data_IF_813559799878
#
_entry.id   IF_813559799878
#
_cell.length_a   1.000
_cell.length_b   1.000
_cell.length_c   1.000
_cell.angle_alpha   90.00
_cell.angle_beta   90.00
_cell.angle_gamma   90.00
#
_symmetry.space_group_name_H-M   'P 1'
#
loop_
_entity.id
_entity.type
_entity.pdbx_description
1 polymer ?
#
# COMPACT_ATOMS: atom_id res chain seq x y z
N UNK A 1 -10.68 -11.47 84.05
CA UNK A 1 -9.20 -11.71 83.08
C UNK A 1 -9.75 -12.67 81.74
N UNK A 2 -10.12 -13.74 82.39
CA UNK A 2 -10.46 -14.59 81.36
C UNK A 2 -11.40 -14.10 79.96
N UNK A 3 -12.69 -13.46 80.80
CA UNK A 3 -14.15 -12.79 79.81
C UNK A 3 -13.47 -12.17 78.70
N UNK A 4 -12.76 -11.08 79.09
CA UNK A 4 -11.65 -10.09 78.23
C UNK A 4 -11.07 -10.45 77.09
N UNK A 5 -10.28 -11.67 77.58
CA UNK A 5 -8.96 -12.36 76.69
C UNK A 5 -10.47 -12.71 75.49
N UNK A 6 -11.72 -13.55 76.05
CA UNK A 6 -12.55 -14.17 74.97
C UNK A 6 -12.98 -13.41 73.82
N UNK A 7 -13.55 -12.17 74.43
CA UNK A 7 -14.24 -11.30 73.79
C UNK A 7 -13.11 -10.68 73.11
N UNK A 8 -12.14 -10.23 72.38
CA UNK A 8 -10.85 -10.02 72.30
C UNK A 8 -10.72 -10.76 71.02
N UNK A 9 -10.61 -12.36 71.62
CA UNK A 9 -10.27 -13.26 70.59
C UNK A 9 -11.38 -13.33 69.47
N UNK A 10 -12.53 -13.45 69.61
CA UNK A 10 -13.93 -13.36 69.37
C UNK A 10 -14.20 -12.02 68.23
N UNK A 11 -13.33 -10.83 68.57
CA UNK A 11 -13.56 -9.88 67.84
C UNK A 11 -12.68 -9.93 66.87
N UNK A 12 -11.61 -10.47 67.39
CA UNK A 12 -10.21 -10.93 66.07
C UNK A 12 -10.42 -11.63 65.15
N UNK A 13 -11.34 -12.61 65.41
CA UNK A 13 -11.43 -13.70 64.35
C UNK A 13 -12.58 -13.37 63.70
N UNK A 14 -14.34 -12.72 64.05
CA UNK A 14 -14.84 -12.06 63.17
C UNK A 14 -13.99 -10.73 62.10
N UNK A 15 -13.38 -10.23 62.85
CA UNK A 15 -12.31 -9.10 61.95
C UNK A 15 -11.57 -10.09 60.90
N UNK A 16 -10.57 -10.87 61.16
CA UNK A 16 -10.32 -11.40 60.22
C UNK A 16 -11.41 -12.04 59.18
N UNK A 17 -12.26 -12.95 59.62
CA UNK A 17 -13.64 -13.11 58.64
C UNK A 17 -13.96 -12.27 57.27
N UNK A 18 -14.29 -11.24 58.23
CA UNK A 18 -14.72 -10.18 57.33
C UNK A 18 -13.58 -9.34 56.55
N UNK A 19 -12.60 -9.24 56.83
CA UNK A 19 -11.43 -9.25 56.16
C UNK A 19 -11.14 -9.93 54.62
N UNK A 20 -11.31 -11.57 54.90
CA UNK A 20 -10.97 -12.14 54.00
C UNK A 20 -12.60 -12.41 53.13
N UNK A 21 -13.50 -12.03 53.24
CA UNK A 21 -14.63 -12.05 52.71
C UNK A 21 -14.23 -10.74 51.70
N UNK A 22 -13.91 -9.48 52.19
CA UNK A 22 -13.73 -8.00 51.58
C UNK A 22 -12.76 -8.44 50.39
N UNK A 23 -11.39 -9.25 51.01
CA UNK A 23 -10.86 -9.72 49.53
C UNK A 23 -11.31 -10.32 49.01
N UNK A 24 -12.03 -11.32 49.48
CA UNK A 24 -12.85 -12.35 48.12
C UNK A 24 -13.17 -11.78 46.90
N UNK A 25 -14.55 -10.71 48.05
CA UNK A 25 -15.30 -10.37 46.47
C UNK A 25 -14.34 -8.76 46.17
N UNK A 26 -13.55 -8.40 46.55
CA UNK A 26 -12.41 -7.59 45.82
C UNK A 26 -11.54 -8.15 44.45
N UNK A 27 -11.14 -9.71 44.83
CA UNK A 27 -10.47 -10.55 43.74
C UNK A 27 -11.56 -11.22 42.89
N UNK A 28 -12.99 -11.37 43.29
CA UNK A 28 -13.66 -11.59 42.16
C UNK A 28 -14.65 -10.48 41.39
N UNK A 29 -14.27 -9.02 41.37
CA UNK A 29 -14.38 -8.04 40.49
C UNK A 29 -13.17 -7.50 39.84
N UNK A 30 -12.21 -7.97 40.25
CA UNK A 30 -10.82 -7.73 39.30
C UNK A 30 -10.32 -8.27 38.05
N UNK A 31 -10.98 -9.24 37.88
CA UNK A 31 -10.42 -9.71 36.76
C UNK A 31 -11.52 -9.76 35.23
N UNK A 32 -12.50 -10.25 35.37
CA UNK A 32 -13.55 -10.03 34.55
C UNK A 32 -13.69 -8.92 33.86
N UNK A 33 -14.39 -7.69 34.74
CA UNK A 33 -14.78 -6.39 34.73
C UNK A 33 -13.51 -5.58 33.78
N UNK A 34 -12.09 -5.78 34.46
CA UNK A 34 -10.83 -5.11 33.58
C UNK A 34 -10.49 -5.69 32.00
N UNK A 35 -11.18 -7.46 32.12
CA UNK A 35 -10.28 -7.94 30.62
C UNK A 35 -11.50 -6.99 29.52
N UNK A 36 -13.10 -6.76 29.91
CA UNK A 36 -13.70 -6.53 28.73
C UNK A 36 -13.34 -4.72 28.88
N UNK A 37 -12.85 -4.38 30.20
CA UNK A 37 -13.02 -2.77 29.60
C UNK A 37 -11.37 -2.61 29.01
N UNK A 38 -10.17 -3.63 28.81
CA UNK A 38 -8.80 -3.31 28.37
C UNK A 38 -9.33 -3.70 26.73
N UNK A 39 -9.76 -5.21 26.23
CA UNK A 39 -10.52 -5.56 25.39
C UNK A 39 -11.24 -4.07 24.42
N UNK A 40 -12.13 -3.48 25.21
CA UNK A 40 -12.77 -1.92 24.32
C UNK A 40 -12.17 -1.25 24.46
N UNK A 41 -10.71 -0.76 25.71
CA UNK A 41 -9.64 0.00 25.09
C UNK A 41 -8.99 -0.12 23.96
N UNK A 42 -8.57 -1.55 23.87
CA UNK A 42 -7.88 -1.54 22.98
C UNK A 42 -8.48 -1.95 21.49
N UNK A 43 -9.90 -1.66 21.30
CA UNK A 43 -10.66 -1.76 20.48
C UNK A 43 -11.19 -0.37 19.39
N UNK A 44 -10.81 0.10 20.74
CA UNK A 44 -11.01 1.95 20.57
C UNK A 44 -10.08 2.74 19.87
N UNK A 45 -8.54 1.96 20.41
CA UNK A 45 -7.80 2.54 19.87
C UNK A 45 -7.42 2.22 18.42
N UNK A 46 -7.68 0.71 18.43
CA UNK A 46 -7.35 0.23 17.11
C UNK A 46 -8.36 1.02 15.99
N UNK A 47 -9.76 1.52 16.16
CA UNK A 47 -10.24 1.94 15.81
C UNK A 47 -10.00 3.76 15.10
N UNK A 48 -9.87 4.33 16.52
CA UNK A 48 -9.07 5.70 16.56
C UNK A 48 -7.49 5.53 15.02
N UNK A 49 -6.99 4.47 15.48
CA UNK A 49 -5.45 4.43 14.68
C UNK A 49 -6.49 4.10 12.99
N UNK A 50 -6.90 3.47 12.93
CA UNK A 50 -7.52 3.29 11.46
C UNK A 50 -8.21 4.79 11.07
N UNK A 51 -8.98 5.26 11.63
CA UNK A 51 -9.88 6.73 10.84
C UNK A 51 -8.13 7.68 10.88
N UNK A 52 -7.70 8.01 11.58
CA UNK A 52 -6.05 8.47 11.52
C UNK A 52 -5.21 7.96 10.32
N UNK A 53 -5.50 6.37 9.96
CA UNK A 53 -4.49 6.07 8.65
C UNK A 53 -5.48 6.62 7.65
N UNK A 54 -6.75 6.32 7.78
CA UNK A 54 -8.10 6.65 6.40
C UNK A 54 -7.83 8.14 6.13
N UNK A 55 -7.69 9.23 7.14
CA UNK A 55 -7.61 10.61 6.67
C UNK A 55 -6.16 10.55 6.31
N UNK A 56 -4.95 9.98 6.42
CA UNK A 56 -3.55 10.42 6.17
C UNK A 56 -3.37 9.02 4.78
N UNK A 57 -4.70 8.42 3.93
CA UNK A 57 -4.53 7.62 3.13
C UNK A 57 -5.56 8.53 2.01
N UNK A 58 -6.12 9.49 2.79
CA UNK A 58 -7.00 10.39 1.52
C UNK A 58 -6.15 11.98 1.07
N UNK A 59 -5.16 12.12 2.17
CA UNK A 59 -4.48 13.04 1.73
C UNK A 59 -3.05 12.45 1.22
N UNK A 60 -2.74 11.43 0.90
CA UNK A 60 -1.54 10.78 0.15
C UNK A 60 -2.05 10.59 -0.95
N UNK A 61 -3.35 10.03 -1.10
CA UNK A 61 -4.00 10.04 -2.34
C UNK A 61 -4.48 11.87 -2.78
N UNK A 62 -3.30 12.68 -3.06
CA UNK A 62 -2.94 13.39 -3.64
C UNK A 62 -3.69 13.07 -5.31
N UNK A 63 -4.67 13.13 -5.31
CA UNK A 63 -5.04 13.16 -6.66
C UNK A 63 -4.06 13.38 -7.59
N UNK A 64 -3.48 12.59 -8.27
CA UNK A 64 -2.08 12.80 -9.32
C UNK A 64 -3.20 13.75 -10.03
N UNK A 65 -3.04 14.63 -10.83
CA UNK A 65 -3.78 15.59 -11.50
C UNK A 65 -3.68 15.08 -12.46
N UNK A 66 -4.32 14.14 -13.12
CA UNK A 66 -4.48 14.12 -14.95
C UNK A 66 -4.46 15.21 -15.57
N UNK A 67 -3.23 15.22 -16.58
CA UNK A 67 -3.43 16.22 -16.86
C UNK A 67 -4.47 16.69 -17.96
N UNK A 68 -4.64 17.98 -17.45
CA UNK A 68 -5.92 18.70 -18.47
C UNK A 68 -6.12 18.26 -19.74
N UNK A 69 -4.88 18.09 -20.60
CA UNK A 69 -4.61 17.89 -22.10
C UNK A 69 -3.82 16.43 -21.67
N UNK A 70 -4.44 15.38 -22.56
CA UNK A 70 -3.43 14.16 -22.73
C UNK A 70 -2.38 14.38 -23.55
N UNK A 71 -1.08 14.04 -23.03
CA UNK A 71 0.39 14.50 -24.28
C UNK A 71 -0.22 13.64 -25.37
N UNK A 72 0.27 14.26 -26.37
CA UNK A 72 0.28 13.68 -27.67
C UNK A 72 1.23 11.93 -27.96
N UNK A 73 1.05 10.92 -27.80
CA UNK A 73 1.91 10.02 -27.45
C UNK A 73 2.34 9.41 -28.28
N UNK A 74 3.44 9.07 -29.05
CA UNK A 74 3.75 8.52 -30.82
C UNK A 74 4.49 7.08 -29.99
N UNK A 75 3.87 6.22 -30.87
CA UNK A 75 4.86 5.06 -30.66
C UNK A 75 6.17 5.29 -30.43
N UNK A 76 6.68 4.38 -29.41
CA UNK A 76 8.66 4.75 -29.31
C UNK A 76 8.93 6.06 -28.06
N UNK A 77 8.08 6.78 -28.16
CA UNK A 77 8.11 7.38 -27.07
C UNK A 77 8.20 7.17 -25.01
N UNK A 78 9.34 7.26 -24.75
CA UNK A 78 9.44 7.37 -23.25
C UNK A 78 8.73 7.92 -22.38
N UNK A 79 8.00 7.47 -21.36
CA UNK A 79 7.11 7.91 -20.80
C UNK A 79 7.00 7.32 -19.24
N UNK A 80 7.34 8.39 -18.37
CA UNK A 80 7.25 8.28 -16.39
C UNK A 80 5.85 8.02 -16.06
N UNK A 81 5.20 6.61 -15.43
CA UNK A 81 4.55 6.03 -14.79
C UNK A 81 4.25 6.60 -13.27
N UNK A 82 3.37 7.20 -13.32
CA UNK A 82 3.55 7.29 -11.59
C UNK A 82 2.56 6.21 -10.46
N UNK A 83 2.14 5.67 -11.38
CA UNK A 83 1.60 4.14 -10.74
C UNK A 83 2.67 3.36 -10.54
N UNK A 84 2.76 3.00 -11.49
CA UNK A 84 4.84 1.94 -11.23
C UNK A 84 5.73 2.47 -10.82
N UNK A 85 5.76 3.53 -10.61
CA UNK A 85 7.19 4.32 -10.70
C UNK A 85 8.10 4.08 -10.73
N UNK A 86 8.06 3.46 -12.77
CA UNK A 86 9.04 3.32 -13.63
C UNK A 86 8.90 3.63 -15.15
N UNK A 87 9.58 4.28 -15.58
CA UNK A 87 9.96 4.60 -16.88
C UNK A 87 9.20 3.29 -17.67
N UNK A 88 8.63 3.52 -19.21
CA UNK A 88 8.03 2.91 -19.64
C UNK A 88 8.00 3.35 -21.15
N UNK A 89 8.12 2.23 -22.25
CA UNK A 89 7.74 2.74 -24.16
C UNK A 89 6.72 2.08 -24.40
N UNK A 90 6.00 3.94 -25.32
CA UNK A 90 5.04 3.29 -25.96
C UNK A 90 4.90 2.75 -26.76
N UNK A 91 4.07 1.36 -27.11
CA UNK A 91 4.14 0.43 -27.87
C UNK A 91 2.90 0.97 -29.09
N UNK A 92 1.62 1.47 -28.94
CA UNK A 92 0.85 1.65 -29.29
C UNK A 92 0.88 2.63 -29.65
N UNK A 93 -0.40 3.41 -30.49
CA UNK A 93 -0.91 4.85 -30.34
C UNK A 93 -2.29 4.98 -29.03
N UNK A 94 -2.38 5.92 -28.78
CA UNK A 94 -3.89 6.25 -28.30
C UNK A 94 -5.40 5.94 -28.69
N UNK A 95 -5.88 5.21 -28.14
CA UNK A 95 -7.01 4.17 -28.57
C UNK A 95 -8.21 5.63 -28.21
N UNK A 96 -9.19 5.19 -29.38
CA UNK A 96 -10.43 6.18 -28.89
C UNK A 96 -11.21 6.22 -27.60
N UNK A 97 -10.53 5.15 -26.97
CA UNK A 97 -11.02 5.43 -25.21
C UNK A 97 -9.72 7.02 -24.56
N UNK A 98 -9.09 6.83 -25.00
CA UNK A 98 -7.83 7.84 -24.26
C UNK A 98 -6.74 6.74 -23.90
N UNK A 99 -6.48 5.69 -23.95
CA UNK A 99 -5.49 4.42 -23.44
C UNK A 99 -4.66 4.01 -24.43
N UNK A 100 -3.54 3.67 -24.11
CA UNK A 100 -1.96 3.77 -24.20
C UNK A 100 -1.78 2.34 -23.88
N UNK A 101 -0.95 1.55 -24.60
CA UNK A 101 -0.15 0.36 -24.62
C UNK A 101 1.52 0.75 -24.58
N UNK A 102 1.71 0.58 -22.91
CA UNK A 102 2.96 0.72 -22.50
C UNK A 102 3.70 -0.21 -22.24
N UNK A 103 5.17 -0.56 -22.68
CA UNK A 103 6.38 -1.59 -22.03
C UNK A 103 6.70 -1.19 -21.04
N UNK A 104 6.70 -1.81 -20.00
CA UNK A 104 7.40 -1.90 -18.35
C UNK A 104 8.33 -2.85 -18.30
N UNK A 105 9.76 -2.81 -18.54
CA UNK A 105 10.15 -3.68 -18.40
C UNK A 105 10.15 -4.61 -19.52
N UNK A 106 9.36 -5.96 -18.71
CA UNK A 106 8.71 -7.02 -19.30
C UNK A 106 7.86 -7.44 -19.53
N UNK A 107 6.76 -6.18 -19.15
CA UNK A 107 5.00 -6.37 -18.94
C UNK A 107 4.73 -5.41 -19.99
N UNK A 108 3.72 -5.77 -20.90
CA UNK A 108 2.83 -4.61 -21.20
C UNK A 108 1.78 -4.37 -20.69
N UNK A 109 1.18 -2.96 -20.59
CA UNK A 109 0.47 -2.76 -19.72
C UNK A 109 -0.35 -1.55 -20.35
N UNK A 110 -1.68 -1.48 -20.23
CA UNK A 110 -2.74 -0.56 -20.92
C UNK A 110 -2.86 0.38 -19.89
N UNK A 111 -2.68 1.73 -20.27
CA UNK A 111 -2.56 2.90 -18.80
C UNK A 111 -3.54 4.08 -19.46
N UNK A 112 -4.02 5.05 -19.00
CA UNK A 112 -3.68 6.13 -19.75
C UNK A 112 -3.42 7.13 -20.64
N UNK A 113 -4.00 7.61 -21.17
CA UNK A 113 -3.03 8.72 -22.08
C UNK A 113 -2.92 9.88 -20.70
N UNK A 114 -3.92 10.57 -20.50
CA UNK A 114 -3.41 11.54 -19.41
C UNK A 114 -2.92 11.14 -17.73
N UNK A 115 -2.55 9.62 -17.21
CA UNK A 115 -1.87 9.22 -16.28
C UNK A 115 -0.36 9.30 -16.67
N UNK A 116 -0.13 8.94 -18.11
CA UNK A 116 1.37 9.23 -18.51
C UNK A 116 2.23 10.70 -18.19
N UNK A 117 3.46 10.75 -17.85
CA UNK A 117 3.97 12.08 -18.45
C UNK A 117 5.55 11.68 -19.15
N UNK A 118 4.97 12.92 -20.50
CA UNK A 118 6.58 12.58 -21.08
C UNK A 118 7.46 13.07 -20.68
N UNK A 119 8.72 12.18 -20.71
CA UNK A 119 10.02 12.10 -20.26
C UNK A 119 10.77 13.47 -21.08
N UNK A 120 11.09 14.12 -20.78
CA UNK A 120 12.20 15.07 -21.64
C UNK A 120 13.43 15.04 -22.36
N UNK A 121 13.91 13.83 -21.19
CA UNK A 121 15.10 13.01 -22.05
C UNK A 121 14.42 11.98 -22.98
N UNK A 122 14.70 13.12 -24.10
CA UNK A 122 14.82 12.07 -25.52
C UNK A 122 15.77 11.33 -26.05
N UNK A 123 15.18 10.19 -25.83
CA UNK A 123 15.72 9.07 -26.69
C UNK A 123 14.13 9.33 -28.23
N UNK A 124 15.02 10.08 -28.91
CA UNK A 124 14.50 10.24 -30.41
C UNK A 124 14.84 8.92 -31.23
N UNK A 125 14.30 7.75 -30.67
CA UNK A 125 14.19 6.49 -31.89
C UNK A 125 16.06 6.05 -32.00
N UNK A 126 16.03 5.15 -31.31
CA UNK A 126 17.49 4.29 -31.85
C UNK A 126 17.05 2.59 -30.93
N UNK A 127 16.15 1.84 -31.50
CA UNK A 127 16.48 0.46 -31.69
C UNK A 127 15.19 -0.20 -32.32
N UNK A 128 15.07 0.16 -33.59
CA UNK A 128 14.53 -0.76 -34.43
C UNK A 128 15.63 -1.24 -34.81
N UNK A 129 16.16 -2.26 -34.21
CA UNK A 129 16.88 -3.36 -34.54
C UNK A 129 16.45 -3.93 -35.58
N UNK A 130 16.52 -3.82 -36.71
CA UNK A 130 16.11 -4.57 -37.48
C UNK A 130 16.97 -5.93 -37.80
N UNK A 131 17.13 -6.67 -37.02
CA UNK A 131 18.00 -8.23 -36.98
C UNK A 131 17.97 -9.02 -37.98
N UNK A 132 18.94 -8.75 -38.74
CA UNK A 132 19.08 -10.38 -39.65
C UNK A 132 18.78 -9.44 -41.48
N UNK A 133 17.33 -8.99 -41.54
CA UNK A 133 17.14 -9.21 -43.14
C UNK A 133 17.71 -7.93 -43.67
N UNK A 134 18.29 -6.59 -43.20
CA UNK A 134 18.57 -5.62 -43.93
C UNK A 134 20.39 -6.33 -44.29
N UNK A 135 21.11 -6.83 -42.90
CA UNK A 135 21.95 -7.58 -43.67
C UNK A 135 22.26 -8.42 -44.65
N UNK A 136 20.92 -9.41 -44.88
CA UNK A 136 21.19 -10.38 -45.98
C UNK A 136 20.82 -9.93 -46.82
N UNK A 137 19.71 -8.76 -47.10
CA UNK A 137 19.42 -7.92 -48.66
C UNK A 137 20.30 -7.46 -48.48
N UNK A 138 21.28 -6.93 -47.97
CA UNK A 138 22.70 -6.23 -48.69
C UNK A 138 23.93 -7.26 -48.64
N UNK A 139 24.09 -8.45 -48.15
CA UNK A 139 24.53 -9.98 -48.57
C UNK A 139 24.33 -9.96 -50.06
N UNK A 140 23.30 -10.18 -50.05
CA UNK A 140 22.53 -10.58 -51.76
C UNK A 140 23.02 -10.03 -52.63
N UNK A 141 22.95 -8.70 -52.55
CA UNK A 141 23.03 -7.71 -53.68
C UNK A 141 24.55 -7.71 -53.86
N UNK A 142 25.62 -7.69 -52.46
CA UNK A 142 27.23 -8.16 -53.30
C UNK A 142 27.22 -9.00 -53.94
N UNK A 143 26.74 -10.50 -53.95
CA UNK A 143 27.33 -11.41 -54.44
C UNK A 143 26.42 -11.59 -55.95
N UNK A 144 25.17 -10.69 -56.38
CA UNK A 144 24.72 -11.07 -57.69
C UNK A 144 25.34 -9.88 -58.36
N UNK A 145 25.74 -9.08 -58.35
CA UNK A 145 26.67 -7.70 -58.90
C UNK A 145 28.10 -8.40 -59.72
N UNK A 146 28.49 -9.72 -59.91
CA UNK A 146 29.66 -10.69 -60.30
C UNK A 146 29.29 -11.29 -61.22
N UNK A 147 27.99 -11.57 -62.08
CA UNK A 147 28.20 -11.92 -63.72
C UNK A 147 27.51 -10.99 -64.69
#
# INVERSE_FOLDING_TARGET
IEKAKKQAFEILTKAKKDAEEIISQLKTVTPHDNERKRQGAIQAAREKLKRERSGLLEDLMEEVPLAKVAPQLVPGDVVYLPQFRQKGHVVSPVNAEGNVLVQVGIMKVTVAAAACQKTADGETGKTARNTGISAIAAAKAKHISTE
#
